data_IF_273561151240
#
_entry.id   IF_273561151240
#
_cell.length_a   1.000
_cell.length_b   1.000
_cell.length_c   1.000
_cell.angle_alpha   90.00
_cell.angle_beta   90.00
_cell.angle_gamma   90.00
#
_symmetry.space_group_name_H-M   'P 1'
#
loop_
_entity.id
_entity.type
_entity.pdbx_description
1 polymer ?
#
# COMPACT_ATOMS: atom_id res chain seq x y z
N UNK A 1 17.22 -10.69 -11.49
CA UNK A 1 17.47 -11.60 -12.81
C UNK A 1 15.90 -10.93 -13.68
N UNK A 2 16.52 -11.52 -14.97
CA UNK A 2 15.81 -10.89 -15.95
C UNK A 2 14.10 -10.93 -15.93
N UNK A 3 13.34 -11.99 -15.38
CA UNK A 3 12.16 -12.15 -14.92
C UNK A 3 11.47 -11.76 -14.25
N UNK A 4 12.21 -10.89 -13.31
CA UNK A 4 11.13 -9.57 -12.55
C UNK A 4 11.40 -8.59 -13.25
N UNK A 5 12.26 -7.93 -13.92
CA UNK A 5 12.72 -6.92 -14.66
C UNK A 5 11.17 -6.91 -16.21
N UNK A 6 10.97 -8.37 -16.49
CA UNK A 6 10.37 -8.43 -17.51
C UNK A 6 8.70 -8.59 -16.71
N UNK A 7 8.58 -8.71 -15.73
CA UNK A 7 7.19 -8.32 -15.37
C UNK A 7 7.24 -6.71 -14.95
N UNK A 8 7.83 -6.17 -14.48
CA UNK A 8 7.85 -4.80 -14.18
C UNK A 8 7.90 -4.05 -15.94
N UNK A 9 8.35 -4.66 -16.65
CA UNK A 9 8.38 -3.57 -17.58
C UNK A 9 6.56 -4.21 -18.06
N UNK A 10 6.29 -5.53 -18.15
CA UNK A 10 4.75 -5.66 -18.71
C UNK A 10 3.74 -4.82 -17.35
N UNK A 11 4.50 -4.68 -16.55
CA UNK A 11 3.45 -3.61 -15.62
C UNK A 11 3.16 -1.94 -15.90
N UNK A 12 4.22 -1.89 -15.89
CA UNK A 12 4.21 -0.09 -16.54
C UNK A 12 3.76 -0.13 -18.17
N UNK A 13 3.78 -0.92 -18.51
CA UNK A 13 3.58 -0.96 -20.62
C UNK A 13 1.70 -0.96 -20.20
N UNK A 14 1.24 -1.48 -18.99
CA UNK A 14 0.07 -1.74 -18.99
C UNK A 14 -0.79 -0.18 -18.35
N UNK A 15 -0.08 0.39 -17.06
CA UNK A 15 -0.17 1.55 -16.51
C UNK A 15 0.06 2.46 -17.51
N UNK A 16 0.68 2.83 -18.37
CA UNK A 16 1.47 3.16 -19.46
C UNK A 16 -0.05 3.51 -20.45
N UNK A 17 -1.03 2.40 -20.96
CA UNK A 17 -1.52 2.02 -22.03
C UNK A 17 -2.74 2.44 -21.33
N UNK A 18 -3.34 2.47 -19.85
CA UNK A 18 -4.35 2.64 -19.32
C UNK A 18 -4.60 4.52 -19.22
N UNK A 19 -3.65 4.80 -18.63
CA UNK A 19 -3.47 6.15 -17.99
C UNK A 19 -3.20 7.29 -19.42
N UNK A 20 -2.83 6.55 -20.56
CA UNK A 20 -2.49 7.72 -22.07
C UNK A 20 -3.73 7.66 -22.47
N UNK A 21 -4.59 6.79 -22.46
CA UNK A 21 -6.20 6.71 -22.19
C UNK A 21 -7.29 8.49 -21.86
N UNK A 22 -6.76 8.20 -21.25
CA UNK A 22 -6.90 9.60 -20.31
C UNK A 22 -5.93 10.63 -20.24
N UNK A 23 -5.35 10.77 -21.11
CA UNK A 23 -4.15 12.22 -21.18
C UNK A 23 -3.39 11.98 -20.03
N UNK A 24 -3.68 10.88 -19.34
CA UNK A 24 -2.15 11.09 -17.64
C UNK A 24 -0.81 10.43 -18.51
N UNK A 25 0.51 11.32 -17.49
CA UNK A 25 1.67 10.62 -17.87
C UNK A 25 2.02 9.43 -16.89
N UNK A 26 2.37 8.64 -16.91
CA UNK A 26 2.84 7.58 -15.52
C UNK A 26 4.52 7.49 -15.53
N UNK A 27 5.30 7.91 -14.28
CA UNK A 27 6.52 7.66 -13.49
C UNK A 27 6.23 6.48 -12.81
N UNK A 28 7.38 6.09 -12.89
CA UNK A 28 8.04 4.35 -12.14
C UNK A 28 8.92 4.75 -11.36
N UNK A 29 8.70 4.66 -10.21
CA UNK A 29 9.79 4.46 -8.63
C UNK A 29 9.74 3.80 -8.43
N UNK A 30 10.87 3.09 -7.89
CA UNK A 30 11.53 1.92 -7.82
C UNK A 30 12.50 1.80 -6.26
N UNK A 31 12.10 1.59 -5.08
CA UNK A 31 12.02 1.63 -3.80
C UNK A 31 13.07 0.45 -3.19
N UNK A 32 14.04 0.82 -2.52
CA UNK A 32 14.37 -0.35 -1.45
C UNK A 32 14.78 0.10 0.14
N UNK A 33 14.24 -0.77 1.30
CA UNK A 33 14.30 -0.31 2.58
C UNK A 33 15.55 0.70 2.86
N UNK A 34 16.56 0.67 2.34
CA UNK A 34 17.70 1.83 2.12
C UNK A 34 17.51 3.05 1.95
N UNK A 35 16.71 2.83 0.47
CA UNK A 35 16.44 4.74 0.12
C UNK A 35 15.15 5.43 1.65
N UNK A 36 14.35 4.31 2.38
CA UNK A 36 13.71 4.93 2.97
C UNK A 36 14.30 5.08 4.34
N UNK A 37 15.55 4.60 5.01
CA UNK A 37 16.15 4.56 6.13
C UNK A 37 17.05 5.83 6.11
N UNK A 38 17.84 5.80 5.01
CA UNK A 38 18.28 6.75 5.22
C UNK A 38 18.12 8.43 4.44
N UNK A 39 18.03 9.43 5.72
CA UNK A 39 17.85 10.94 5.79
C UNK A 39 17.69 11.26 4.27
N UNK A 40 18.86 11.37 3.77
CA UNK A 40 19.03 12.12 2.51
C UNK A 40 18.31 11.34 1.24
N UNK A 41 18.62 9.84 0.98
CA UNK A 41 17.29 9.56 -0.15
C UNK A 41 16.34 9.30 0.57
N UNK A 42 15.95 9.17 1.79
CA UNK A 42 14.21 9.68 1.41
C UNK A 42 13.96 11.04 1.49
N UNK A 43 14.76 11.84 1.47
CA UNK A 43 14.73 13.23 1.10
C UNK A 43 14.65 13.33 -0.31
N UNK A 44 15.58 12.73 -1.04
CA UNK A 44 15.53 12.69 -2.33
C UNK A 44 14.15 11.91 -3.37
N UNK A 45 13.86 11.32 -2.66
CA UNK A 45 12.63 10.91 -3.05
C UNK A 45 11.60 11.44 -2.87
N UNK A 46 10.91 11.85 -1.75
CA UNK A 46 10.09 13.04 -1.52
C UNK A 46 9.94 14.46 -2.63
N UNK A 47 11.27 14.53 -2.51
CA UNK A 47 11.58 15.51 -3.51
C UNK A 47 11.04 15.48 -5.18
N UNK A 48 11.43 14.03 -5.64
CA UNK A 48 11.13 13.23 -6.95
C UNK A 48 9.60 13.26 -6.77
N UNK A 49 9.10 13.01 -5.66
CA UNK A 49 7.43 12.66 -5.76
C UNK A 49 6.97 13.88 -6.23
N UNK A 50 7.12 14.62 -5.15
CA UNK A 50 6.88 16.31 -5.19
C UNK A 50 6.76 17.18 -6.29
N UNK A 51 8.05 16.59 -7.50
CA UNK A 51 8.12 17.41 -8.96
C UNK A 51 7.13 16.57 -9.58
N UNK A 52 6.86 15.32 -9.60
CA UNK A 52 6.25 14.17 -10.56
C UNK A 52 4.79 14.55 -10.65
N UNK A 53 4.38 15.07 -8.99
CA UNK A 53 2.59 15.49 -9.24
C UNK A 53 2.73 16.84 -9.51
N UNK A 54 3.43 17.78 -9.09
CA UNK A 54 3.67 19.30 -9.61
C UNK A 54 3.93 18.94 -11.04
N UNK A 55 4.56 18.19 -12.31
CA UNK A 55 4.54 17.90 -13.41
C UNK A 55 3.10 17.24 -13.53
N UNK A 56 2.32 16.99 -13.03
CA UNK A 56 0.61 16.33 -13.55
C UNK A 56 1.47 14.73 -13.76
N UNK A 57 2.54 14.14 -13.53
CA UNK A 57 2.55 13.15 -13.88
C UNK A 57 2.39 12.14 -12.25
N UNK A 58 1.79 10.70 -12.64
CA UNK A 58 1.24 9.97 -11.65
C UNK A 58 2.51 8.46 -11.53
N UNK A 59 2.92 8.75 -10.28
CA UNK A 59 3.85 8.22 -10.08
C UNK A 59 3.40 6.62 -9.42
N UNK A 60 4.02 5.56 -10.25
CA UNK A 60 3.71 4.34 -9.68
C UNK A 60 4.79 3.69 -9.02
N UNK A 61 4.86 3.12 -7.97
CA UNK A 61 5.97 2.91 -7.33
C UNK A 61 6.08 1.64 -6.57
N UNK A 62 6.87 0.66 -6.65
CA UNK A 62 7.21 -0.65 -6.57
C UNK A 62 8.34 -0.71 -5.80
N UNK A 63 8.62 -1.62 -5.44
CA UNK A 63 9.69 -2.13 -4.15
C UNK A 63 10.99 -2.47 -5.62
N UNK A 64 12.43 -2.04 -5.23
CA UNK A 64 12.91 -2.66 -6.35
C UNK A 64 13.68 -4.31 -6.27
N UNK A 65 12.76 -5.31 -6.06
CA UNK A 65 13.43 -6.41 -6.01
C UNK A 65 14.60 -7.20 -6.79
N UNK A 66 15.30 -6.46 -7.94
CA UNK A 66 16.48 -6.83 -8.44
C UNK A 66 17.43 -6.55 -7.74
N UNK A 67 17.62 -5.95 -6.55
CA UNK A 67 18.57 -5.17 -6.04
C UNK A 67 17.81 -5.41 -4.38
N UNK A 68 17.05 -5.64 -3.90
CA UNK A 68 16.44 -5.82 -2.75
C UNK A 68 16.46 -7.53 -2.06
N UNK A 69 18.23 -8.08 -1.78
CA UNK A 69 18.42 -9.07 -1.86
C UNK A 69 18.42 -9.98 -0.50
N UNK A 70 18.28 -8.60 0.41
CA UNK A 70 18.73 -9.06 2.19
C UNK A 70 16.84 -8.55 2.53
N UNK A 71 17.13 -9.41 3.59
CA UNK A 71 16.23 -9.08 4.77
C UNK A 71 16.00 -7.56 5.02
N UNK A 72 17.72 -6.70 5.27
CA UNK A 72 17.36 -5.47 5.54
C UNK A 72 17.35 -4.71 4.44
N UNK A 73 17.28 -4.75 3.67
CA UNK A 73 17.41 -3.97 2.23
C UNK A 73 15.71 -4.23 1.95
N UNK A 74 14.99 -4.83 2.11
CA UNK A 74 13.52 -4.96 1.93
C UNK A 74 12.58 -4.47 2.77
N UNK A 75 11.58 -3.47 2.41
CA UNK A 75 10.38 -3.39 2.71
C UNK A 75 9.53 -4.08 3.05
N UNK A 76 9.94 -5.65 2.21
CA UNK A 76 9.03 -6.55 3.28
C UNK A 76 7.64 -6.49 2.77
N UNK A 77 6.76 -6.23 2.42
CA UNK A 77 5.37 -6.32 2.04
C UNK A 77 4.88 -4.72 1.60
N UNK A 78 3.92 -5.06 0.63
CA UNK A 78 3.05 -3.75 -0.33
C UNK A 78 2.00 -2.86 0.37
N UNK A 79 1.27 -3.59 1.62
CA UNK A 79 1.16 -2.62 2.47
C UNK A 79 2.33 -1.29 3.78
N UNK A 80 2.93 -2.36 3.79
CA UNK A 80 4.24 -1.07 4.03
C UNK A 80 4.49 -0.07 3.69
N UNK A 81 4.84 -0.42 1.95
CA UNK A 81 5.38 0.50 1.37
C UNK A 81 4.58 1.28 1.20
N UNK A 82 3.09 1.11 0.63
CA UNK A 82 1.68 1.98 0.53
C UNK A 82 1.93 2.99 1.71
N UNK A 83 2.08 2.37 3.21
CA UNK A 83 2.41 3.10 4.10
C UNK A 83 3.14 4.51 4.40
N UNK A 84 4.29 3.72 3.51
CA UNK A 84 5.15 4.70 3.83
C UNK A 84 5.74 5.89 2.84
N UNK A 85 4.87 5.33 1.56
CA UNK A 85 4.64 6.54 0.71
C UNK A 85 3.43 7.56 1.06
N UNK A 86 2.65 6.81 1.68
CA UNK A 86 1.59 8.17 1.98
C UNK A 86 1.93 9.03 2.51
N UNK A 87 2.87 8.67 3.80
CA UNK A 87 3.67 9.96 5.00
C UNK A 87 4.85 10.46 4.23
N UNK A 88 5.07 10.06 3.21
CA UNK A 88 6.42 10.32 2.54
C UNK A 88 6.31 11.57 1.72
N UNK A 89 4.40 11.55 0.71
CA UNK A 89 4.25 12.00 0.09
C UNK A 89 3.26 13.27 0.45
N UNK A 90 3.07 13.26 1.98
CA UNK A 90 2.20 13.77 2.94
C UNK A 90 0.39 14.34 2.50
N UNK A 91 0.00 12.51 2.30
CA UNK A 91 -1.17 11.93 1.78
C UNK A 91 -2.39 12.19 2.67
N UNK A 92 -3.78 12.72 2.42
CA UNK A 92 -4.25 12.72 3.16
C UNK A 92 -4.97 11.51 3.54
N UNK A 93 -5.13 10.68 2.52
CA UNK A 93 -5.97 9.19 2.65
C UNK A 93 -5.10 8.41 2.03
N UNK A 94 -4.64 7.15 2.32
CA UNK A 94 -4.43 5.71 2.15
C UNK A 94 -5.57 4.76 1.44
N UNK A 95 -5.97 4.60 0.32
CA UNK A 95 -6.00 3.56 0.22
C UNK A 95 -5.92 2.01 -0.31
N UNK A 96 -6.41 1.07 0.69
CA UNK A 96 -5.69 -0.23 0.20
C UNK A 96 -6.59 -1.21 -0.68
N UNK A 97 -6.29 -1.39 -1.85
CA UNK A 97 -7.17 -2.25 -2.41
C UNK A 97 -6.56 -4.11 -2.36
N UNK A 98 -7.54 -4.71 -1.71
CA UNK A 98 -7.29 -6.05 -0.93
C UNK A 98 -8.33 -7.22 -2.03
N UNK A 99 -8.13 -8.32 -1.43
CA UNK A 99 -9.32 -9.06 -1.57
C UNK A 99 -10.49 -9.01 -0.60
N UNK A 100 -10.10 -8.81 0.60
CA UNK A 100 -10.94 -8.77 1.27
C UNK A 100 -12.03 -6.95 1.42
N UNK A 101 -13.01 -7.01 2.08
CA UNK A 101 -13.92 -5.89 2.30
C UNK A 101 -13.14 -4.60 3.08
N UNK A 102 -12.69 -5.38 4.39
CA UNK A 102 -12.18 -4.40 5.14
C UNK A 102 -11.90 -5.14 6.64
N UNK A 103 -12.19 -4.85 7.69
CA UNK A 103 -11.44 -5.39 9.20
C UNK A 103 -12.86 -5.98 9.78
N UNK A 104 -12.98 -7.21 9.86
CA UNK A 104 -13.96 -8.24 10.53
C UNK A 104 -13.87 -8.45 11.73
N UNK A 105 -14.95 -8.48 12.64
CA UNK A 105 -14.59 -9.34 14.32
C UNK A 105 -14.20 -10.43 14.62
N UNK A 106 -13.91 -11.13 13.28
CA UNK A 106 -13.61 -12.43 13.06
C UNK A 106 -13.02 -12.95 11.48
N UNK A 107 -12.09 -13.91 11.36
CA UNK A 107 -11.86 -14.24 9.96
C UNK A 107 -13.15 -14.78 9.56
N UNK A 108 -13.84 -13.67 8.39
CA UNK A 108 -15.47 -14.44 7.22
C UNK A 108 -14.92 -15.40 6.75
N UNK A 109 -14.26 -16.14 6.43
CA UNK A 109 -14.10 -17.78 5.74
C UNK A 109 -14.01 -18.66 6.76
N UNK A 110 -13.76 -18.38 8.43
CA UNK A 110 -13.71 -19.49 9.21
C UNK A 110 -15.16 -18.95 9.97
N UNK A 111 -15.63 -17.76 10.25
CA UNK A 111 -16.69 -17.55 11.30
C UNK A 111 -18.02 -16.78 10.35
N UNK A 112 -18.69 -17.95 9.43
CA UNK A 112 -20.17 -16.88 9.25
C UNK A 112 -20.67 -16.00 9.89
N UNK A 113 -20.15 -15.79 11.40
CA UNK A 113 -21.32 -14.72 12.25
C UNK A 113 -20.15 -13.58 12.20
N UNK A 114 -19.28 -13.53 11.58
CA UNK A 114 -18.21 -12.11 11.29
C UNK A 114 -19.21 -11.02 11.12
N UNK A 115 -18.61 -9.85 11.31
CA UNK A 115 -19.53 -8.54 10.91
C UNK A 115 -18.07 -8.06 10.82
N UNK A 116 -18.29 -7.02 9.51
CA UNK A 116 -17.77 -5.83 9.00
C UNK A 116 -17.49 -4.81 10.26
N UNK A 117 -16.48 -4.46 10.09
CA UNK A 117 -16.25 -3.02 10.85
C UNK A 117 -16.23 -2.02 9.90
N UNK A 118 -17.33 -1.17 10.15
CA UNK A 118 -17.35 0.16 9.30
C UNK A 118 -16.43 0.58 9.75
N UNK A 119 -15.85 1.38 10.67
CA UNK A 119 -15.03 2.43 11.44
C UNK A 119 -14.41 2.25 12.51
N UNK A 120 -13.13 2.39 12.54
CA UNK A 120 -11.77 2.17 13.53
C UNK A 120 -11.59 3.62 14.09
N UNK A 121 -11.40 4.22 14.83
CA UNK A 121 -11.28 5.21 15.60
C UNK A 121 -9.90 5.31 16.08
N UNK A 122 -9.67 4.36 16.98
CA UNK A 122 -8.49 4.14 17.07
C UNK A 122 -7.75 2.43 16.92
N UNK A 123 -6.56 2.58 16.51
CA UNK A 123 -5.74 1.77 16.74
C UNK A 123 -5.28 0.36 17.66
N UNK A 124 -6.41 0.39 18.83
CA UNK A 124 -5.90 -0.36 19.66
C UNK A 124 -5.45 -1.86 20.26
N UNK A 125 -4.84 -2.22 21.17
CA UNK A 125 -4.50 -3.65 21.10
C UNK A 125 -5.52 -4.48 20.92
N UNK A 126 -6.15 -4.50 21.23
CA UNK A 126 -7.93 -5.61 20.98
C UNK A 126 -8.24 -5.41 19.51
N UNK A 127 -7.92 -4.37 18.38
CA UNK A 127 -8.04 -4.37 17.32
C UNK A 127 -6.89 -4.70 16.70
N UNK A 128 -5.77 -4.86 17.15
CA UNK A 128 -4.33 -5.26 16.66
C UNK A 128 -5.20 -7.05 16.86
N UNK A 129 -5.47 -7.52 17.73
CA UNK A 129 -5.29 -8.84 18.27
C UNK A 129 -6.73 -9.69 16.94
N UNK A 130 -7.74 -8.74 16.69
CA UNK A 130 -8.32 -8.98 15.57
C UNK A 130 -7.54 -9.59 14.34
N UNK A 131 -6.66 -9.24 13.80
CA UNK A 131 -5.86 -9.27 12.87
C UNK A 131 -5.09 -11.05 13.13
N UNK A 132 -4.45 -11.39 14.28
CA UNK A 132 -3.91 -12.86 14.69
C UNK A 132 -4.47 -13.30 14.60
N UNK A 133 -5.73 -13.31 15.03
CA UNK A 133 -7.29 -14.41 14.78
C UNK A 133 -7.39 -15.15 13.61
N UNK A 134 -6.88 -14.58 12.68
CA UNK A 134 -7.55 -14.33 11.38
C UNK A 134 -6.84 -15.58 10.62
N UNK A 135 -5.72 -16.19 11.09
CA UNK A 135 -5.19 -17.54 10.54
C UNK A 135 -4.28 -17.66 9.11
N UNK A 136 -3.91 -16.34 9.35
CA UNK A 136 -3.13 -16.47 7.88
C UNK A 136 -1.37 -17.20 8.58
N UNK A 137 -1.34 -18.56 8.31
CA UNK A 137 -0.23 -19.18 8.69
C UNK A 137 0.79 -19.38 7.10
N UNK A 138 0.57 -18.44 6.57
CA UNK A 138 1.60 -18.53 5.35
C UNK A 138 1.00 -17.38 4.05
N UNK A 139 1.10 -16.09 4.97
CA UNK A 139 1.22 -14.95 3.68
C UNK A 139 1.57 -13.80 4.44
N UNK A 140 3.03 -13.30 3.50
CA UNK A 140 3.61 -11.74 3.84
C UNK A 140 2.46 -10.49 4.01
N UNK A 141 1.33 -10.53 3.68
CA UNK A 141 -0.04 -9.67 2.88
C UNK A 141 -0.73 -10.10 4.02
N UNK A 142 -0.78 -10.12 5.27
CA UNK A 142 -2.56 -10.39 6.30
C UNK A 142 -3.00 -8.98 6.79
N UNK A 143 -4.32 -9.00 7.43
CA UNK A 143 -4.68 -8.11 7.94
C UNK A 143 -3.94 -7.40 8.54
N UNK A 144 -2.81 -8.46 9.67
CA UNK A 144 -2.11 -7.88 10.70
C UNK A 144 -0.93 -6.60 9.99
N UNK A 145 -0.36 -6.88 8.51
CA UNK A 145 0.11 -6.00 7.40
C UNK A 145 -0.57 -4.51 7.43
N UNK A 146 -1.79 -4.67 7.51
CA UNK A 146 -2.87 -3.72 6.57
C UNK A 146 -3.03 -3.32 8.43
N UNK A 147 -3.35 -3.26 9.33
CA UNK A 147 -3.25 -2.80 10.57
C UNK A 147 -1.60 -2.21 11.13
N UNK A 148 -0.66 -2.74 10.90
CA UNK A 148 0.46 -1.64 10.83
C UNK A 148 0.18 -0.72 9.91
N UNK A 149 0.24 -0.71 8.91
CA UNK A 149 -0.05 0.66 7.56
C UNK A 149 -0.60 1.24 7.79
N UNK A 150 -1.79 0.75 8.64
CA UNK A 150 -2.84 1.78 9.53
C UNK A 150 -2.47 2.70 10.66
N UNK A 151 -1.69 2.30 11.40
CA UNK A 151 -1.06 2.93 12.36
C UNK A 151 0.03 3.57 12.34
N UNK A 152 1.14 3.12 11.34
CA UNK A 152 1.94 4.27 10.55
C UNK A 152 0.97 6.03 9.47
N UNK A 153 0.28 5.73 9.03
CA UNK A 153 -0.85 6.58 8.24
C UNK A 153 -1.65 7.43 9.38
N UNK A 154 -1.89 6.82 10.23
CA UNK A 154 -2.82 7.87 10.98
C UNK A 154 -1.61 8.08 12.10
N UNK A 155 -0.63 7.90 12.51
CA UNK A 155 0.16 8.53 13.23
C UNK A 155 0.80 9.82 12.39
N UNK A 156 0.62 9.69 10.93
CA UNK A 156 1.01 10.95 10.41
C UNK A 156 -0.15 11.72 10.08
N UNK A 157 -1.01 11.38 10.83
CA UNK A 157 -2.40 12.56 10.64
C UNK A 157 -3.28 12.05 8.95
N UNK A 158 -3.01 11.22 8.69
CA UNK A 158 -3.62 10.70 7.35
C UNK A 158 -4.95 9.47 7.73
N UNK A 159 -5.41 9.52 6.88
CA UNK A 159 -6.52 8.52 6.86
C UNK A 159 -6.48 7.28 5.75
N UNK A 160 -6.56 6.13 6.64
CA UNK A 160 -7.34 4.78 6.00
C UNK A 160 -8.32 4.41 5.74
N UNK A 161 -8.18 3.26 4.50
CA UNK A 161 -9.71 2.79 3.96
C UNK A 161 -9.06 1.57 3.82
N UNK A 162 -9.32 0.46 4.13
CA UNK A 162 -9.20 -0.62 3.46
C UNK A 162 -10.75 -1.18 2.42
N UNK A 163 -10.50 -1.73 1.43
CA UNK A 163 -11.92 -1.84 0.36
C UNK A 163 -11.20 -2.92 -0.66
N UNK A 164 -11.93 -4.09 -0.94
CA UNK A 164 -12.28 -4.65 -2.06
C UNK A 164 -11.86 -4.25 -3.53
N UNK A 165 -10.73 -4.64 -4.05
CA UNK A 165 -10.40 -4.44 -5.51
C UNK A 165 -10.88 -4.60 -6.38
N UNK A 166 -12.01 -5.93 -6.37
CA UNK A 166 -12.75 -6.53 -7.29
C UNK A 166 -13.92 -5.25 -7.67
N UNK A 167 -14.33 -4.27 -6.35
CA UNK A 167 -15.09 -3.11 -6.58
C UNK A 167 -14.37 -2.17 -6.31
N UNK A 168 -13.26 -1.30 -7.03
CA UNK A 168 -12.77 0.06 -6.61
C UNK A 168 -13.77 1.09 -6.39
N UNK A 169 -14.70 1.25 -7.10
CA UNK A 169 -15.61 1.91 -7.27
C UNK A 169 -16.66 2.22 -6.22
N UNK A 170 -16.77 1.56 -5.03
CA UNK A 170 -17.18 1.72 -3.67
C UNK A 170 -16.24 2.56 -3.34
N UNK A 171 -15.20 2.71 -3.06
CA UNK A 171 -14.16 3.98 -2.80
C UNK A 171 -14.67 5.34 -3.08
N UNK A 172 -14.89 5.29 -3.87
CA UNK A 172 -15.88 6.66 -4.63
C UNK A 172 -17.20 7.06 -4.14
N UNK A 173 -17.87 6.05 -3.54
CA UNK A 173 -19.17 6.71 -3.00
C UNK A 173 -19.41 7.06 -1.60
N UNK A 174 -18.18 6.90 -1.04
CA UNK A 174 -17.81 7.66 0.47
C UNK A 174 -17.31 9.29 0.47
N UNK A 175 -16.86 9.71 -0.59
CA UNK A 175 -16.45 10.81 -1.07
C UNK A 175 -17.36 11.81 -1.16
#
# INVERSE_FOLDING_TARGET
SSAASDVYKRQMYTYDRLFTAYSHTVAQILLTGVDIEHTERRQNFQNTLSRLLELDALPIINENDTVATDEITSIGDNDTLAAIVCCCAKADLLVLLSDIDGLYTANPHTHPEAALIPLVEEITPDVMALADGAGSALGTGGMSTKLRAARMVTASGADMVIANGAHPELCLLYT
#
